data_IF_163771759535
#
_entry.id   IF_163771759535
#
_cell.length_a   1.000
_cell.length_b   1.000
_cell.length_c   1.000
_cell.angle_alpha   90.00
_cell.angle_beta   90.00
_cell.angle_gamma   90.00
#
_symmetry.space_group_name_H-M   'P 1'
#
loop_
_entity.id
_entity.type
_entity.pdbx_description
1 polymer ?
#
# COMPACT_ATOMS: atom_id res chain seq x y z
N UNK A 1 -35.44 19.89 -62.27
CA UNK A 1 -34.17 19.98 -61.71
C UNK A 1 -34.70 19.42 -60.23
N UNK A 2 -33.94 19.16 -59.59
CA UNK A 2 -33.80 17.81 -58.47
C UNK A 2 -32.84 18.46 -57.75
N UNK A 3 -32.28 18.61 -56.54
CA UNK A 3 -31.65 18.60 -56.05
C UNK A 3 -30.62 17.40 -55.30
N UNK A 4 -29.63 17.15 -55.49
CA UNK A 4 -29.02 15.83 -54.62
C UNK A 4 -28.89 15.47 -53.17
N UNK A 5 -29.25 13.99 -52.75
CA UNK A 5 -28.36 13.68 -51.43
C UNK A 5 -26.66 13.72 -51.44
N UNK A 6 -26.60 14.59 -50.17
CA UNK A 6 -24.89 14.67 -50.21
C UNK A 6 -24.82 13.31 -48.95
N UNK A 7 -23.94 12.32 -49.16
CA UNK A 7 -23.57 11.35 -47.93
C UNK A 7 -22.93 12.06 -46.70
N UNK A 8 -23.42 10.94 -45.87
CA UNK A 8 -22.76 11.96 -44.34
C UNK A 8 -21.70 10.46 -44.15
N UNK A 9 -20.38 10.56 -43.48
CA UNK A 9 -19.26 9.61 -43.30
C UNK A 9 -19.39 9.75 -42.04
N UNK A 10 -19.98 8.09 -41.55
CA UNK A 10 -19.49 7.47 -40.07
C UNK A 10 -18.46 7.54 -39.72
N UNK A 11 -17.36 7.96 -39.61
CA UNK A 11 -16.33 7.71 -38.89
C UNK A 11 -16.68 7.02 -37.81
N UNK A 12 -16.26 5.58 -37.25
CA UNK A 12 -15.82 5.13 -36.11
C UNK A 12 -14.75 5.74 -35.19
N UNK A 13 -14.82 6.33 -33.87
CA UNK A 13 -14.31 6.31 -33.03
C UNK A 13 -13.83 5.49 -32.45
N UNK A 14 -12.73 4.39 -32.46
CA UNK A 14 -12.07 3.82 -31.47
C UNK A 14 -11.77 3.68 -30.66
N UNK A 15 -12.87 3.80 -29.14
CA UNK A 15 -12.62 3.68 -28.22
C UNK A 15 -11.29 2.62 -27.67
N UNK A 16 -9.78 2.58 -28.21
CA UNK A 16 -9.25 1.78 -27.25
C UNK A 16 -9.07 2.70 -26.30
N UNK A 17 -9.38 2.54 -25.31
CA UNK A 17 -9.47 2.91 -23.41
C UNK A 17 -8.35 1.36 -23.06
N UNK A 18 -6.88 1.60 -23.82
CA UNK A 18 -5.96 0.96 -22.83
C UNK A 18 -5.79 0.81 -21.45
N UNK A 19 -6.14 -0.40 -20.33
CA UNK A 19 -5.77 0.06 -19.23
C UNK A 19 -4.43 -0.12 -18.48
N UNK A 20 -4.74 0.67 -18.22
CA UNK A 20 -3.00 0.83 -17.11
C UNK A 20 -3.13 0.44 -15.47
N UNK A 21 -2.54 -0.13 -14.85
CA UNK A 21 -2.31 -0.65 -13.43
C UNK A 21 -1.84 0.33 -12.56
N UNK A 22 -2.33 0.26 -11.43
CA UNK A 22 -2.31 1.06 -10.18
C UNK A 22 -0.78 1.82 -10.21
N UNK A 23 0.25 0.45 -10.73
CA UNK A 23 1.91 1.50 -9.67
C UNK A 23 2.26 2.07 -11.15
N UNK A 24 1.92 2.10 -12.13
CA UNK A 24 2.02 2.97 -13.36
C UNK A 24 1.22 4.28 -13.43
N UNK A 25 0.20 4.58 -12.90
CA UNK A 25 0.28 5.84 -12.72
C UNK A 25 0.75 6.88 -11.78
N UNK A 26 1.80 6.16 -11.14
CA UNK A 26 2.23 7.17 -10.13
C UNK A 26 3.61 7.36 -10.38
N UNK A 27 4.03 6.85 -11.72
CA UNK A 27 5.18 7.02 -12.74
C UNK A 27 4.79 8.16 -13.46
N UNK A 28 3.71 8.21 -13.98
CA UNK A 28 3.48 9.95 -14.76
C UNK A 28 3.49 10.92 -14.10
N UNK A 29 3.42 10.87 -12.58
CA UNK A 29 3.79 12.10 -11.60
C UNK A 29 4.64 12.86 -11.75
N UNK A 30 6.09 12.03 -12.03
CA UNK A 30 7.58 12.41 -11.73
C UNK A 30 8.33 13.61 -12.82
N UNK A 31 7.28 14.46 -13.75
CA UNK A 31 7.86 14.53 -15.00
C UNK A 31 7.39 16.29 -14.91
N UNK A 32 6.68 17.33 -14.00
CA UNK A 32 6.65 18.51 -14.12
C UNK A 32 5.94 18.83 -12.63
N UNK A 33 7.58 19.58 -12.12
CA UNK A 33 7.42 20.97 -11.09
C UNK A 33 8.82 21.58 -11.20
N UNK A 34 8.16 22.87 -11.30
CA UNK A 34 9.20 24.12 -11.59
C UNK A 34 9.50 25.36 -10.80
N UNK A 35 9.94 25.60 -9.63
CA UNK A 35 10.06 26.93 -9.36
C UNK A 35 9.11 27.49 -8.00
N UNK A 36 9.62 27.71 -6.59
CA UNK A 36 9.70 28.30 -5.81
C UNK A 36 8.04 29.59 -4.82
N UNK A 37 8.40 29.69 -4.25
CA UNK A 37 9.07 30.30 -3.07
C UNK A 37 8.62 30.74 -1.53
N UNK A 38 8.89 30.58 -0.50
CA UNK A 38 8.70 31.41 0.72
C UNK A 38 9.22 30.80 2.31
N UNK A 39 9.02 31.73 3.46
CA UNK A 39 9.07 31.34 4.47
C UNK A 39 8.47 32.26 5.53
N UNK A 40 8.28 32.53 6.99
CA UNK A 40 8.71 32.07 7.86
C UNK A 40 7.74 31.41 9.02
N UNK A 41 7.91 30.69 10.16
CA UNK A 41 8.72 30.21 11.28
C UNK A 41 8.41 31.72 12.54
N UNK A 42 8.15 31.00 13.53
CA UNK A 42 8.81 31.68 15.20
C UNK A 42 7.49 30.51 16.39
N UNK A 43 8.42 29.55 17.09
CA UNK A 43 8.22 29.43 18.40
C UNK A 43 7.66 29.25 19.48
N UNK A 44 7.26 27.92 19.98
CA UNK A 44 7.66 27.54 21.55
C UNK A 44 6.27 27.61 22.47
N UNK A 45 7.00 26.68 23.31
CA UNK A 45 6.30 26.80 24.70
C UNK A 45 5.12 26.02 25.39
N UNK A 46 5.15 25.26 26.38
CA UNK A 46 5.86 23.62 27.18
C UNK A 46 5.31 22.69 27.80
N UNK A 47 5.82 21.73 28.31
CA UNK A 47 5.78 21.24 29.94
C UNK A 47 4.29 20.34 30.01
N UNK A 48 5.39 18.97 29.78
CA UNK A 48 4.81 17.90 30.60
C UNK A 48 3.61 17.31 31.31
N UNK A 49 3.15 16.19 30.62
CA UNK A 49 2.93 15.13 31.20
C UNK A 49 3.05 13.78 30.74
N UNK A 50 3.98 13.13 30.81
CA UNK A 50 4.62 12.11 30.09
C UNK A 50 4.90 10.63 31.17
N UNK A 51 3.45 10.17 31.83
CA UNK A 51 3.69 8.48 32.02
C UNK A 51 3.88 8.05 31.04
N UNK A 52 4.70 7.28 30.77
CA UNK A 52 4.19 6.37 29.48
C UNK A 52 3.10 5.08 30.15
N UNK A 53 2.18 5.36 30.31
CA UNK A 53 1.10 4.46 29.88
C UNK A 53 1.37 3.50 28.63
N UNK A 54 1.95 2.21 28.22
CA UNK A 54 1.73 1.46 27.17
C UNK A 54 0.55 1.41 26.64
N UNK A 55 -0.46 1.31 26.80
CA UNK A 55 -1.72 1.26 26.39
C UNK A 55 -1.95 2.82 25.33
N UNK A 56 -1.29 3.61 25.47
CA UNK A 56 -1.64 4.86 24.27
C UNK A 56 -3.19 5.57 24.81
N UNK A 57 -3.47 6.46 24.05
CA UNK A 57 -4.47 7.31 24.27
C UNK A 57 -6.01 6.93 23.34
N UNK A 58 -7.06 7.55 23.76
CA UNK A 58 -7.19 7.33 22.67
C UNK A 58 -7.87 8.52 21.53
N UNK A 59 -8.20 8.62 20.30
CA UNK A 59 -8.51 9.43 19.47
C UNK A 59 -9.21 10.86 19.81
N UNK A 60 -8.87 11.74 20.27
CA UNK A 60 -10.18 12.80 20.36
C UNK A 60 -10.80 13.24 18.62
N UNK A 61 -10.39 12.78 17.11
CA UNK A 61 -10.85 13.63 16.77
C UNK A 61 -11.94 12.12 16.02
N UNK A 62 -12.53 12.64 14.99
CA UNK A 62 -13.60 11.62 14.14
C UNK A 62 -12.91 10.64 13.96
N UNK A 63 -12.77 9.27 14.32
CA UNK A 63 -12.57 7.94 13.10
C UNK A 63 -13.56 7.44 12.54
N UNK A 64 -13.69 7.20 11.03
CA UNK A 64 -14.94 6.32 10.60
C UNK A 64 -14.69 5.69 9.50
N UNK A 65 -15.57 4.88 8.95
CA UNK A 65 -15.11 3.67 7.91
C UNK A 65 -16.21 3.68 7.17
N UNK A 66 -16.44 3.26 5.88
CA UNK A 66 -17.42 2.77 4.96
C UNK A 66 -17.29 1.27 5.31
N UNK A 67 -17.94 0.73 5.36
CA UNK A 67 -17.99 -0.67 5.41
C UNK A 67 -19.19 -1.35 4.16
N UNK A 68 -17.96 -1.90 2.99
CA UNK A 68 -18.78 -2.98 1.78
C UNK A 68 -19.46 -3.88 1.91
N UNK A 69 -19.65 -4.77 3.14
CA UNK A 69 -19.72 -5.82 3.47
C UNK A 69 -18.82 -6.98 3.17
N UNK A 70 -17.81 -6.88 2.68
CA UNK A 70 -16.93 -7.73 1.72
C UNK A 70 -16.07 -8.85 2.32
N UNK A 71 -15.59 -8.30 3.56
CA UNK A 71 -15.02 -9.31 4.50
C UNK A 71 -15.89 -9.88 5.46
N UNK A 72 -15.25 -11.09 5.85
CA UNK A 72 -15.55 -11.74 6.92
C UNK A 72 -15.95 -11.15 8.56
N UNK A 73 -17.22 -10.86 9.23
CA UNK A 73 -17.19 -10.02 9.99
C UNK A 73 -16.43 -9.96 11.37
N UNK A 74 -16.20 -12.14 11.52
CA UNK A 74 -15.04 -11.92 12.72
C UNK A 74 -13.80 -11.60 12.21
N UNK A 75 -13.10 -12.23 11.51
CA UNK A 75 -11.76 -11.30 10.66
C UNK A 75 -11.37 -9.90 10.64
N UNK A 76 -12.32 -8.98 9.56
CA UNK A 76 -12.57 -7.74 9.51
C UNK A 76 -11.91 -6.93 10.70
N UNK A 77 -10.70 -6.13 10.82
CA UNK A 77 -10.38 -5.18 11.88
C UNK A 77 -11.40 -3.72 11.40
N UNK A 78 -11.65 -3.44 10.55
CA UNK A 78 -12.70 -2.35 10.94
C UNK A 78 -13.74 -2.72 11.52
N UNK A 79 -14.31 -3.53 11.04
CA UNK A 79 -15.88 -4.24 12.17
C UNK A 79 -15.50 -4.96 13.63
N UNK A 80 -14.30 -4.75 14.04
CA UNK A 80 -13.39 -5.12 15.70
C UNK A 80 -13.92 -3.58 16.20
N UNK A 81 -13.20 -3.32 14.98
CA UNK A 81 -12.99 -1.87 16.06
C UNK A 81 -14.04 -1.25 16.09
N UNK A 82 -15.67 -0.90 15.23
CA UNK A 82 -16.70 -1.02 15.29
C UNK A 82 -17.59 -1.54 16.72
N UNK A 83 -17.27 -2.58 16.79
CA UNK A 83 -17.67 -3.45 18.12
C UNK A 83 -16.61 -2.81 19.60
N UNK A 84 -15.72 -2.11 19.22
CA UNK A 84 -15.05 -1.57 20.09
C UNK A 84 -15.50 -0.32 20.72
N UNK A 85 -16.57 0.27 19.31
CA UNK A 85 -16.90 1.99 19.85
C UNK A 85 -15.79 2.99 18.71
N UNK A 86 -14.80 2.29 18.46
CA UNK A 86 -13.79 2.95 18.11
C UNK A 86 -13.79 4.01 16.89
N UNK A 87 -14.48 3.28 16.35
CA UNK A 87 -14.95 3.71 14.55
C UNK A 87 -16.28 3.96 14.03
N UNK A 88 -16.87 4.73 13.59
CA UNK A 88 -18.57 5.16 13.23
C UNK A 88 -18.35 4.45 11.47
N UNK A 89 -19.43 4.06 11.62
CA UNK A 89 -19.84 3.18 10.13
C UNK A 89 -20.52 4.22 9.06
N UNK A 90 -19.85 4.66 8.22
CA UNK A 90 -20.92 5.80 7.06
C UNK A 90 -21.80 5.26 5.75
N UNK A 91 -22.84 5.37 5.67
CA UNK A 91 -23.42 4.97 4.34
C UNK A 91 -23.37 5.30 2.90
N UNK A 92 -23.73 4.12 2.08
CA UNK A 92 -22.80 4.66 0.78
C UNK A 92 -23.22 5.47 0.18
N UNK A 93 -22.44 6.33 -0.03
CA UNK A 93 -23.10 7.61 -0.78
C UNK A 93 -22.81 9.21 0.25
N UNK A 94 -23.10 8.84 1.37
CA UNK A 94 -22.95 9.77 2.99
C UNK A 94 -21.12 10.32 2.56
N UNK A 95 -21.16 11.40 2.87
CA UNK A 95 -19.67 12.06 2.11
C UNK A 95 -19.09 12.41 3.39
N UNK A 96 -17.94 12.05 3.67
CA UNK A 96 -16.71 12.19 4.80
C UNK A 96 -15.97 13.55 4.68
N UNK A 97 -15.71 14.81 5.99
CA UNK A 97 -15.66 15.97 4.95
C UNK A 97 -13.93 15.86 5.63
N UNK A 98 -13.52 14.67 6.28
CA UNK A 98 -11.72 14.83 6.60
C UNK A 98 -11.09 13.94 6.31
N UNK A 99 -10.06 13.68 6.47
CA UNK A 99 -8.63 12.70 5.59
C UNK A 99 -10.05 10.99 5.36
N UNK A 100 -9.45 10.60 4.25
CA UNK A 100 -9.96 9.38 3.27
C UNK A 100 -8.64 8.72 3.02
N UNK A 101 -8.20 7.68 3.98
CA UNK A 101 -7.24 6.72 2.86
C UNK A 101 -8.14 5.78 1.76
N UNK A 102 -7.92 6.46 0.64
CA UNK A 102 -8.16 5.33 -0.24
C UNK A 102 -7.55 5.45 -1.28
N UNK A 103 -7.74 4.40 -2.15
CA UNK A 103 -6.96 4.29 -3.72
C UNK A 103 -7.37 5.20 -4.83
N UNK A 104 -8.05 5.93 -5.17
CA UNK A 104 -8.10 6.99 -5.36
C UNK A 104 -7.58 8.45 -4.87
N UNK A 105 -6.83 8.37 -4.51
CA UNK A 105 -6.26 9.68 -3.70
C UNK A 105 -5.02 9.72 -4.61
N UNK A 106 -4.61 11.32 -4.78
CA UNK A 106 -3.50 11.45 -5.78
C UNK A 106 -2.23 12.03 -4.99
N UNK A 107 -2.69 11.96 -3.23
CA UNK A 107 -1.05 12.74 -2.64
C UNK A 107 -1.53 11.57 -1.26
N UNK A 108 -0.09 11.43 -1.18
CA UNK A 108 0.15 10.55 -0.18
C UNK A 108 0.00 11.20 1.54
N UNK A 109 -0.45 10.95 2.39
CA UNK A 109 -0.64 11.06 3.88
C UNK A 109 1.04 11.38 4.39
N UNK A 110 0.84 12.76 4.45
CA UNK A 110 1.64 13.60 5.58
C UNK A 110 1.84 14.52 6.40
N UNK A 111 2.65 14.78 7.21
CA UNK A 111 2.37 15.81 8.25
C UNK A 111 1.38 17.09 7.95
N UNK A 112 1.62 17.54 6.77
CA UNK A 112 0.82 18.61 6.77
C UNK A 112 -0.63 18.50 6.95
N UNK A 113 -1.27 16.37 6.84
CA UNK A 113 -2.73 16.18 6.91
C UNK A 113 -3.69 16.29 8.73
N UNK A 114 -2.55 16.76 9.70
CA UNK A 114 -2.44 16.30 10.82
C UNK A 114 -3.95 17.85 11.07
N UNK A 115 -4.05 18.88 10.51
CA UNK A 115 -5.12 19.45 11.04
C UNK A 115 -6.20 19.12 10.50
N UNK A 116 -6.09 18.59 9.28
CA UNK A 116 -7.35 18.18 8.55
C UNK A 116 -7.99 16.74 9.31
N UNK A 117 -7.26 16.04 10.36
CA UNK A 117 -7.17 14.79 10.72
C UNK A 117 -7.95 15.85 12.32
N UNK A 118 -7.38 15.98 12.91
CA UNK A 118 -7.93 17.14 14.22
C UNK A 118 -9.44 17.90 13.81
N UNK A 119 -9.63 18.26 12.56
CA UNK A 119 -10.73 19.12 12.53
C UNK A 119 -11.85 18.42 11.99
N UNK A 120 -11.84 17.57 11.38
CA UNK A 120 -12.73 17.00 10.68
C UNK A 120 -12.55 15.13 10.56
N UNK A 121 -11.78 14.77 11.20
CA UNK A 121 -11.38 13.12 11.29
C UNK A 121 -10.94 12.48 10.09
N UNK A 122 -10.59 11.36 10.40
CA UNK A 122 -9.95 10.10 9.71
C UNK A 122 -10.69 9.41 9.67
N UNK A 123 -11.03 9.17 7.97
CA UNK A 123 -11.53 7.75 7.50
C UNK A 123 -10.70 6.63 6.52
N UNK A 124 -11.47 5.19 6.72
CA UNK A 124 -11.33 4.36 5.98
C UNK A 124 -12.02 3.53 5.05
N UNK A 125 -11.44 2.65 3.84
CA UNK A 125 -12.68 2.48 3.60
C UNK A 125 -12.50 0.67 3.28
N UNK A 126 -13.21 -0.53 3.94
CA UNK A 126 -13.70 -1.54 4.71
C UNK A 126 -14.18 -2.51 3.49
N UNK A 127 -12.88 -3.15 2.41
CA UNK A 127 -13.23 -3.73 1.34
C UNK A 127 -11.92 -4.96 1.58
N UNK A 128 -12.31 -5.88 0.91
CA UNK A 128 -11.30 -6.99 0.62
C UNK A 128 -10.58 -6.74 -0.62
N UNK A 129 -9.24 -7.18 -0.13
CA UNK A 129 -8.56 -6.49 -1.76
C UNK A 129 -9.12 -7.77 -2.85
N UNK A 130 -9.26 -8.83 -2.63
CA UNK A 130 -9.72 -9.48 -3.97
C UNK A 130 -10.93 -8.80 -4.15
N UNK A 131 -11.77 -7.98 -4.18
CA UNK A 131 -13.42 -7.08 -4.67
C UNK A 131 -12.75 -6.05 -4.58
N UNK A 132 -11.32 -5.01 -5.12
CA UNK A 132 -11.38 -3.47 -4.96
C UNK A 132 -11.54 -3.46 -6.38
N UNK A 133 -11.25 -3.80 -7.48
CA UNK A 133 -11.88 -3.67 -8.76
C UNK A 133 -13.57 -3.23 -8.65
N UNK A 134 -14.26 -4.07 -8.11
CA UNK A 134 -15.83 -4.06 -7.58
C UNK A 134 -16.30 -2.83 -7.05
N UNK A 135 -14.80 -2.04 -6.42
CA UNK A 135 -15.44 -1.22 -4.88
C UNK A 135 -15.84 -0.11 -6.04
N UNK A 136 -17.36 0.98 -5.57
CA UNK A 136 -17.78 2.05 -6.42
C UNK A 136 -17.34 3.34 -5.49
N UNK A 137 -16.20 3.30 -5.21
CA UNK A 137 -14.69 4.56 -5.01
C UNK A 137 -15.60 6.19 -5.12
N UNK A 138 -16.44 6.19 -6.44
CA UNK A 138 -17.29 7.24 -6.94
C UNK A 138 -18.24 7.54 -5.67
N UNK A 139 -18.49 6.65 -4.87
CA UNK A 139 -19.42 6.50 -4.01
C UNK A 139 -19.27 7.10 -2.34
N UNK A 140 -17.72 7.34 -2.33
CA UNK A 140 -17.43 7.04 -1.43
C UNK A 140 -16.63 8.93 -1.12
N UNK A 141 -16.68 10.09 -0.95
CA UNK A 141 -16.95 11.18 -1.28
C UNK A 141 -16.19 11.97 -0.39
N UNK A 142 -15.02 12.39 -0.02
CA UNK A 142 -14.17 13.57 0.80
C UNK A 142 -13.56 14.19 0.04
N UNK A 143 -13.36 15.52 0.78
CA UNK A 143 -12.49 16.39 0.11
C UNK A 143 -11.08 16.19 -0.18
N UNK A 144 -10.59 15.27 0.99
CA UNK A 144 -9.29 15.46 1.35
C UNK A 144 -8.73 13.52 1.20
N UNK A 145 -8.78 12.44 0.19
CA UNK A 145 -8.16 11.50 -0.22
C UNK A 145 -6.87 11.35 -0.32
N UNK A 146 -6.23 10.07 0.28
CA UNK A 146 -4.88 10.29 0.04
C UNK A 146 -4.78 8.70 -0.06
N UNK A 147 -3.60 8.12 -0.44
CA UNK A 147 -2.77 7.21 -0.22
C UNK A 147 -2.04 6.80 0.94
N UNK A 148 -1.48 5.57 1.21
CA UNK A 148 -0.45 5.02 2.26
C UNK A 148 0.86 4.70 1.12
N UNK A 149 1.54 5.41 2.14
CA UNK A 149 3.40 5.16 1.59
C UNK A 149 3.41 3.67 1.77
N UNK A 150 4.78 2.96 1.38
CA UNK A 150 5.20 1.92 1.59
C UNK A 150 5.30 1.45 2.66
N UNK A 151 4.65 0.31 2.96
CA UNK A 151 4.58 -0.35 4.16
C UNK A 151 4.09 -1.54 4.14
N UNK A 152 4.94 -2.78 4.99
CA UNK A 152 4.46 -3.56 4.98
C UNK A 152 3.24 -4.16 6.42
N UNK A 153 2.55 -5.10 5.75
CA UNK A 153 1.52 -5.86 6.51
C UNK A 153 2.22 -6.54 8.20
N UNK A 154 1.85 -6.43 8.93
CA UNK A 154 2.14 -7.06 10.06
C UNK A 154 0.50 -8.37 10.65
N UNK A 155 -0.42 -8.01 10.26
CA UNK A 155 -1.80 -8.35 10.67
C UNK A 155 -1.64 -10.15 10.29
N UNK A 156 -1.89 -11.08 10.76
CA UNK A 156 -1.88 -12.50 10.19
C UNK A 156 -2.54 -12.99 8.95
N UNK A 157 -3.01 -12.46 8.17
CA UNK A 157 -3.29 -12.69 7.18
C UNK A 157 -2.63 -12.58 5.65
N UNK A 158 -1.93 -11.11 6.23
CA UNK A 158 -1.02 -10.55 4.91
C UNK A 158 0.51 -10.20 5.35
N UNK A 159 0.73 -10.79 6.56
CA UNK A 159 2.20 -10.50 6.92
C UNK A 159 3.42 -10.60 6.03
N UNK A 160 4.20 -9.63 5.78
CA UNK A 160 5.09 -9.42 5.41
C UNK A 160 4.65 -9.10 4.22
N UNK A 161 3.69 -8.59 3.60
CA UNK A 161 3.21 -8.34 2.26
C UNK A 161 3.52 -6.85 2.15
N UNK A 162 3.96 -6.23 1.00
CA UNK A 162 3.41 -4.51 1.22
C UNK A 162 2.25 -4.19 0.47
N UNK A 163 2.07 -3.10 1.05
CA UNK A 163 0.75 -2.03 0.86
C UNK A 163 -0.72 -3.14 1.15
N UNK A 164 -0.72 -4.55 1.38
CA UNK A 164 -2.02 -5.25 1.97
C UNK A 164 -1.77 -4.90 3.10
N UNK A 165 -1.55 -3.59 3.66
CA UNK A 165 -2.72 -3.43 5.47
C UNK A 165 -4.39 -4.00 5.42
N UNK A 166 -4.47 -4.04 6.59
CA UNK A 166 -5.65 -4.22 7.09
C UNK A 166 -6.27 -2.60 7.88
N UNK A 167 -7.54 -2.41 7.76
CA UNK A 167 -7.93 -1.62 7.99
C UNK A 167 -7.30 -0.43 9.55
N UNK A 168 -7.36 -0.97 10.21
CA UNK A 168 -6.47 -0.67 11.90
C UNK A 168 -4.90 -0.32 11.25
N UNK A 169 -4.42 -1.24 11.11
CA UNK A 169 -2.68 -0.91 10.50
C UNK A 169 -2.94 0.82 9.54
N UNK A 170 -3.64 0.09 8.98
CA UNK A 170 -3.42 1.69 7.83
C UNK A 170 -4.36 3.09 8.72
N UNK A 171 -5.06 3.19 9.75
CA UNK A 171 -5.49 3.84 10.24
C UNK A 171 -4.08 4.40 11.28
N UNK A 172 -3.92 3.85 12.00
CA UNK A 172 -2.65 3.73 12.91
C UNK A 172 -1.38 4.36 12.20
N UNK A 173 -1.35 4.09 10.97
CA UNK A 173 -0.12 4.45 10.05
C UNK A 173 -0.35 5.79 9.97
N UNK A 174 -1.54 5.79 9.04
CA UNK A 174 -1.86 7.57 8.99
C UNK A 174 -2.03 8.86 10.15
N UNK A 175 -2.66 8.21 11.76
CA UNK A 175 -2.09 8.67 13.05
C UNK A 175 -0.74 8.94 12.72
N UNK A 176 0.51 8.05 12.78
CA UNK A 176 1.74 8.00 13.31
C UNK A 176 1.81 9.03 12.55
N UNK A 177 1.67 8.99 11.09
CA UNK A 177 2.88 10.05 10.26
C UNK A 177 2.38 11.22 10.70
N UNK A 178 0.88 11.74 11.06
CA UNK A 178 0.19 13.06 10.81
C UNK A 178 1.01 13.12 12.53
N UNK A 179 1.58 12.52 13.71
CA UNK A 179 1.88 12.80 14.96
C UNK A 179 1.59 12.43 16.14
N UNK A 180 -0.07 11.79 16.01
CA UNK A 180 -0.79 10.85 16.43
C UNK A 180 -0.35 9.61 16.81
N UNK A 181 1.01 9.09 17.01
CA UNK A 181 1.88 8.36 17.77
C UNK A 181 0.92 7.73 18.75
N UNK A 182 0.48 8.38 20.08
CA UNK A 182 -0.70 7.20 20.90
C UNK A 182 -1.32 7.08 20.50
N UNK A 183 -2.21 7.51 19.59
CA UNK A 183 -3.59 7.19 19.18
C UNK A 183 -3.35 5.95 18.06
N UNK A 184 -2.09 5.99 17.53
CA UNK A 184 -1.70 4.79 16.72
C UNK A 184 -1.38 3.43 17.42
N UNK A 185 -0.88 3.64 18.98
CA UNK A 185 -0.42 2.45 19.84
C UNK A 185 -1.83 1.89 20.17
N UNK A 186 -2.70 3.21 20.49
CA UNK A 186 -4.38 2.49 21.28
C UNK A 186 -5.04 1.81 20.46
N UNK A 187 -5.04 2.41 19.03
CA UNK A 187 -5.81 1.31 18.04
C UNK A 187 -5.26 -0.02 18.00
N UNK A 188 -3.94 0.20 17.86
CA UNK A 188 -3.22 -1.19 17.20
C UNK A 188 -3.46 -2.17 19.02
N UNK A 189 -3.14 -1.71 19.91
CA UNK A 189 -3.09 -2.62 21.21
C UNK A 189 -4.53 -3.20 21.57
N UNK A 190 -5.45 -2.91 20.84
CA UNK A 190 -6.71 -3.83 20.62
C UNK A 190 -6.56 -5.14 20.30
N UNK A 191 -5.01 -5.55 19.12
CA UNK A 191 -5.02 -6.77 18.47
C UNK A 191 -3.88 -7.12 19.34
N UNK A 192 -3.61 -8.20 19.44
CA UNK A 192 -3.00 -8.97 20.13
C UNK A 192 -1.45 -8.75 18.73
N UNK A 193 -1.21 -8.93 17.97
CA UNK A 193 -0.39 -8.96 16.67
C UNK A 193 -0.01 -7.24 16.73
N UNK A 194 -0.66 -6.27 17.05
CA UNK A 194 -0.64 -4.37 17.08
C UNK A 194 0.28 -4.01 17.47
N UNK A 195 1.21 -4.72 18.28
CA UNK A 195 2.43 -4.25 18.25
C UNK A 195 3.22 -3.96 17.11
N UNK A 196 3.51 -5.61 16.67
CA UNK A 196 4.35 -5.57 15.82
C UNK A 196 4.27 -4.99 14.57
N UNK A 197 3.19 -4.23 14.40
CA UNK A 197 2.59 -3.03 12.93
C UNK A 197 4.17 -1.95 13.05
N UNK A 198 3.84 -1.49 14.74
CA UNK A 198 5.31 -0.71 14.72
C UNK A 198 6.46 -0.91 14.44
N UNK A 199 6.31 -2.37 15.08
CA UNK A 199 8.19 -2.92 15.40
C UNK A 199 8.71 -2.79 13.98
N UNK A 200 8.00 -3.29 12.54
CA UNK A 200 8.24 -4.01 11.36
C UNK A 200 7.88 -2.53 10.67
N UNK A 201 7.82 -1.67 10.80
CA UNK A 201 8.12 -0.29 9.92
C UNK A 201 8.37 0.51 10.75
N UNK A 202 9.05 0.53 11.72
CA UNK A 202 9.53 1.60 12.93
C UNK A 202 10.51 2.65 11.74
N UNK A 203 11.12 1.87 11.37
CA UNK A 203 11.87 3.38 10.71
C UNK A 203 11.79 4.06 9.97
N UNK A 204 10.39 3.46 8.37
CA UNK A 204 9.94 3.95 7.78
C UNK A 204 8.91 4.70 8.34
N UNK A 205 8.43 4.16 9.33
CA UNK A 205 7.24 5.01 9.84
C UNK A 205 7.68 6.55 10.73
N UNK A 206 8.88 6.60 11.32
CA UNK A 206 9.50 7.47 11.42
C UNK A 206 9.99 8.28 10.65
N UNK A 207 10.59 8.28 10.12
CA UNK A 207 10.94 8.73 8.37
C UNK A 207 10.07 9.82 7.67
N UNK A 208 8.80 8.97 7.45
CA UNK A 208 7.20 9.51 7.16
C UNK A 208 6.87 10.56 7.99
N UNK A 209 7.07 10.58 9.26
CA UNK A 209 6.90 11.57 10.36
C UNK A 209 7.90 12.46 10.18
N UNK A 210 8.85 12.19 9.92
CA UNK A 210 9.85 13.87 10.10
C UNK A 210 10.12 14.55 8.86
N UNK A 211 9.20 14.01 7.32
CA UNK A 211 8.98 14.87 5.94
C UNK A 211 8.00 16.23 6.41
N UNK A 212 7.65 16.70 5.47
CA UNK A 212 6.68 18.16 5.20
C UNK A 212 5.33 17.90 4.47
N UNK A 213 5.98 16.93 3.40
CA UNK A 213 4.69 17.50 2.94
C UNK A 213 4.60 15.98 1.53
N UNK A 214 3.50 15.70 1.08
CA UNK A 214 2.99 14.30 0.24
C UNK A 214 4.22 14.08 -0.97
N UNK A 215 5.56 15.29 -1.59
CA UNK A 215 6.10 14.95 -1.95
C UNK A 215 7.32 14.09 -1.05
N UNK A 216 8.16 14.85 -0.65
CA UNK A 216 8.72 14.81 0.23
C UNK A 216 8.57 13.28 1.29
N UNK A 217 7.75 12.74 1.51
CA UNK A 217 6.80 11.37 2.03
C UNK A 217 7.22 10.23 0.61
N UNK A 218 7.08 11.08 -0.29
CA UNK A 218 7.44 9.54 -1.83
C UNK A 218 8.97 10.08 -1.95
N UNK A 219 9.48 11.00 -2.45
CA UNK A 219 11.06 11.12 -2.42
C UNK A 219 11.73 9.99 -1.51
N UNK A 220 11.54 9.85 -0.15
CA UNK A 220 11.77 9.26 1.30
C UNK A 220 11.27 7.86 0.98
N UNK A 221 10.36 7.53 0.45
CA UNK A 221 9.64 6.33 0.05
C UNK A 221 10.52 5.74 -0.68
N UNK A 222 10.94 6.34 -2.03
CA UNK A 222 11.97 5.45 -3.15
C UNK A 222 12.90 5.15 -2.94
N UNK A 223 14.08 6.50 -1.91
CA UNK A 223 15.46 5.99 -1.71
C UNK A 223 15.20 4.96 -0.36
N UNK A 224 14.07 4.63 0.32
CA UNK A 224 14.62 3.73 1.18
C UNK A 224 14.04 2.30 0.38
N UNK A 225 13.40 2.32 -0.49
CA UNK A 225 13.29 1.13 -1.62
C UNK A 225 14.21 1.11 -2.31
N UNK A 226 15.45 2.20 -2.52
CA UNK A 226 16.42 1.86 -3.15
C UNK A 226 17.07 1.42 -2.67
N UNK A 227 17.35 1.97 -1.17
CA UNK A 227 18.31 1.57 -0.63
C UNK A 227 18.46 -0.46 -0.02
N UNK A 228 17.24 -0.52 0.63
CA UNK A 228 16.74 -2.02 0.64
C UNK A 228 17.02 -2.89 -0.45
N UNK A 229 16.68 -2.27 -1.59
CA UNK A 229 17.03 -3.23 -2.85
C UNK A 229 18.52 -3.42 -3.09
N UNK A 230 19.30 -2.69 -2.89
CA UNK A 230 20.83 -2.99 -3.36
C UNK A 230 21.54 -4.16 -2.25
N UNK A 231 20.59 -3.64 -0.80
CA UNK A 231 21.17 -4.46 0.59
C UNK A 231 20.93 -6.34 -0.15
N UNK A 232 19.67 -6.79 -0.77
CA UNK A 232 19.10 -8.01 -0.99
C UNK A 232 19.89 -8.71 -1.84
N UNK A 233 20.88 -7.32 -3.49
CA UNK A 233 21.55 -7.83 -4.27
C UNK A 233 22.98 -8.44 -3.78
N UNK A 234 23.21 -7.46 -2.78
CA UNK A 234 24.70 -7.26 -1.89
C UNK A 234 24.50 -9.03 -0.86
N UNK A 235 23.47 -9.32 -0.17
CA UNK A 235 23.31 -10.21 0.60
C UNK A 235 22.78 -11.67 -0.11
N UNK A 236 22.78 -11.48 -1.07
CA UNK A 236 22.30 -13.52 -1.97
C UNK A 236 23.80 -14.42 -1.11
N UNK A 237 22.90 -15.32 -0.53
CA UNK A 237 23.69 -15.96 -0.28
C UNK A 237 24.54 -16.93 -1.30
N UNK A 238 26.09 -17.24 -0.83
CA UNK A 238 26.85 -17.72 -1.38
C UNK A 238 26.81 -19.33 -0.66
N UNK A 239 25.17 -19.80 -1.17
CA UNK A 239 25.26 -21.15 -1.31
C UNK A 239 26.25 -22.37 -2.61
N UNK A 240 27.26 -22.53 -2.27
CA UNK A 240 27.63 -23.70 -3.36
C UNK A 240 26.93 -24.40 -4.18
N UNK A 241 27.07 -24.29 -5.30
CA UNK A 241 26.22 -25.14 -6.18
C UNK A 241 26.60 -26.77 -5.63
N UNK A 242 25.26 -27.58 -5.45
CA UNK A 242 25.50 -28.93 -4.56
C UNK A 242 25.75 -29.65 -5.86
N UNK A 243 27.22 -29.83 -6.57
CA UNK A 243 27.50 -30.60 -7.31
C UNK A 243 27.09 -31.97 -5.95
N UNK A 244 26.30 -32.78 -6.25
CA UNK A 244 25.92 -34.41 -6.40
C UNK A 244 26.35 -34.19 -7.48
N UNK A 245 27.80 -34.72 -7.61
CA UNK A 245 28.41 -35.55 -8.58
C UNK A 245 28.20 -37.06 -7.96
N UNK A 246 27.05 -38.11 -9.14
CA UNK A 246 26.66 -38.68 -8.95
C UNK A 246 27.67 -39.56 -9.40
N UNK A 247 28.93 -39.96 -9.17
CA UNK A 247 29.84 -40.76 -9.98
C UNK A 247 29.64 -42.26 -9.23
N UNK A 248 29.53 -43.15 -10.77
CA UNK A 248 28.93 -44.07 -10.34
C UNK A 248 29.19 -44.83 -11.88
N UNK A 249 30.55 -45.35 -11.99
CA UNK A 249 31.16 -46.46 -13.14
C UNK A 249 30.29 -48.05 -12.52
N UNK A 250 30.50 -48.48 -13.29
CA UNK A 250 29.61 -49.97 -13.33
C UNK A 250 30.09 -50.75 -14.75
N UNK A 251 30.96 -50.88 -14.83
CA UNK A 251 31.50 -51.93 -16.35
C UNK A 251 30.94 -53.30 -16.13
N UNK A 252 30.32 -53.57 -17.14
CA UNK A 252 29.94 -55.28 -17.21
C UNK A 252 29.94 -55.70 -18.77
N UNK A 253 30.98 -56.59 -19.24
CA UNK A 253 31.78 -57.29 -20.66
C UNK A 253 30.53 -57.96 -21.41
N UNK A 254 31.11 -57.43 -22.35
CA UNK A 254 31.15 -58.75 -23.50
C UNK A 254 30.45 -60.19 -23.06
N UNK A 255 30.35 -61.06 -23.95
CA UNK A 255 30.11 -61.09 -25.61
C UNK A 255 29.11 -62.03 -25.90
N UNK A 256 28.31 -62.54 -27.30
CA UNK A 256 29.35 -62.87 -28.47
C UNK A 256 28.43 -62.71 -29.74
N UNK A 257 29.35 -62.71 -30.44
CA UNK A 257 28.41 -62.98 -32.28
C UNK A 257 27.72 -62.57 -32.96
N UNK A 258 27.35 -62.40 -34.37
CA UNK A 258 28.85 -62.00 -35.45
C UNK A 258 27.85 -62.47 -36.99
N UNK A 259 28.13 -61.64 -37.61
CA UNK A 259 28.43 -61.85 -39.61
C UNK A 259 27.68 -61.07 -40.40
N UNK A 260 28.74 -60.08 -40.89
CA UNK A 260 28.81 -60.03 -42.58
C UNK A 260 27.71 -59.88 -43.38
N UNK A 261 27.53 -58.44 -44.31
CA UNK A 261 28.30 -58.17 -45.31
C UNK A 261 27.91 -56.59 -45.65
N UNK A 262 28.60 -56.37 -46.70
CA UNK A 262 29.25 -55.55 -47.97
C UNK A 262 28.49 -54.17 -47.98
N UNK A 263 29.01 -52.94 -48.36
CA UNK A 263 29.91 -52.32 -49.45
C UNK A 263 28.90 -52.74 -50.41
N UNK A 264 28.71 -51.70 -50.72
CA UNK A 264 28.50 -50.50 -51.92
C UNK A 264 28.02 -49.05 -51.89
N UNK A 265 28.44 -47.84 -52.23
CA UNK A 265 28.34 -47.09 -53.33
C UNK A 265 26.90 -46.45 -54.19
N UNK A 266 26.54 -45.81 -54.78
CA UNK A 266 26.72 -44.25 -54.73
C UNK A 266 26.16 -43.01 -53.81
#
# INVERSE_FOLDING_TARGET
>A
MAPGKRGGIRGKRSNHHVERNYAERLKDLSVHSSEESGLESTNDTDSSNNSDSEEGIQANFCISMWDLNHCDPKKCSGRKLLRHNLIKNLKLGQRFPGLVLSPVGSQCVSPNDKDIIEKYGLAVIDCSWAKIDETPFGRMKSPHPRLLPFLVAANPINYGKPYQLSCVEALAAAMFITGHKQEAKFYLSKFSWGHSFLELNSDVLNLYSACTDSKSVLEAQNEFLESAGKENDDSKPMWPPSDSSSDSESEHDEDDICKNNKVEKV
#
